data_IF_139749189657
#
_entry.id   IF_139749189657
#
_cell.length_a   1.000
_cell.length_b   1.000
_cell.length_c   1.000
_cell.angle_alpha   90.00
_cell.angle_beta   90.00
_cell.angle_gamma   90.00
#
_symmetry.space_group_name_H-M   'P 1'
#
loop_
_entity.id
_entity.type
_entity.pdbx_description
1 polymer ?
#
# COMPACT_ATOMS: atom_id res chain seq x y z
N UNK A 1 -12.17 -15.87 58.42
CA UNK A 1 -12.11 -17.33 57.65
C UNK A 1 -12.34 -16.91 56.27
N UNK A 2 -11.38 -16.65 55.34
CA UNK A 2 -10.76 -17.53 54.50
C UNK A 2 -12.01 -18.53 53.71
N UNK A 3 -12.59 -18.18 52.05
CA UNK A 3 -12.13 -18.96 51.62
C UNK A 3 -11.70 -18.58 49.94
N UNK A 4 -10.59 -19.16 49.38
CA UNK A 4 -9.84 -18.98 48.18
C UNK A 4 -10.90 -19.86 47.54
N UNK A 5 -10.97 -19.57 45.51
CA UNK A 5 -10.82 -20.73 44.59
C UNK A 5 -10.52 -19.99 43.48
N UNK A 6 -9.32 -20.68 42.84
CA UNK A 6 -8.56 -20.39 41.28
C UNK A 6 -8.61 -21.85 40.63
N UNK A 7 -8.73 -20.99 39.36
CA UNK A 7 -8.68 -21.99 38.54
C UNK A 7 -8.07 -21.23 36.45
N UNK A 8 -7.28 -20.94 36.02
CA UNK A 8 -6.66 -21.74 35.58
C UNK A 8 -6.37 -21.91 34.34
N UNK A 9 -5.77 -21.48 33.36
CA UNK A 9 -5.36 -22.30 32.26
C UNK A 9 -5.97 -21.73 30.67
N UNK A 10 -5.38 -21.09 29.74
CA UNK A 10 -5.05 -21.83 28.60
C UNK A 10 -4.12 -20.97 27.73
N UNK A 11 -2.80 -20.99 27.67
CA UNK A 11 -1.74 -20.34 26.62
C UNK A 11 -1.45 -21.54 25.06
N UNK A 12 -1.76 -21.45 24.45
CA UNK A 12 -1.56 -22.16 23.40
C UNK A 12 -0.88 -21.53 22.10
N UNK A 13 0.85 -21.33 22.49
CA UNK A 13 1.51 -21.21 21.33
C UNK A 13 1.54 -21.98 19.98
N UNK A 14 1.42 -21.41 19.00
CA UNK A 14 1.55 -22.01 17.53
C UNK A 14 2.81 -21.91 17.19
N UNK A 15 3.36 -23.38 16.74
CA UNK A 15 4.61 -23.34 16.74
C UNK A 15 4.94 -23.25 14.99
N UNK A 16 6.14 -22.19 14.16
CA UNK A 16 6.49 -22.20 13.45
C UNK A 16 7.25 -23.34 12.62
N UNK A 17 6.46 -23.31 11.49
CA UNK A 17 6.41 -23.96 10.60
C UNK A 17 7.31 -23.68 9.20
N UNK A 18 8.59 -23.38 9.13
CA UNK A 18 8.87 -22.74 7.84
C UNK A 18 9.52 -23.93 6.32
N UNK A 19 8.57 -24.18 5.93
CA UNK A 19 8.92 -25.13 5.23
C UNK A 19 9.14 -24.54 3.51
N UNK A 20 10.35 -25.18 2.94
CA UNK A 20 10.53 -24.81 1.79
C UNK A 20 10.82 -24.10 0.74
N UNK A 21 12.03 -24.27 0.56
CA UNK A 21 12.49 -23.70 -0.77
C UNK A 21 14.02 -24.82 -1.23
N UNK A 22 14.11 -25.50 -1.51
CA UNK A 22 13.89 -26.01 -3.21
C UNK A 22 15.19 -25.07 -3.84
N UNK A 23 16.19 -24.90 -3.59
CA UNK A 23 17.21 -25.84 -4.42
C UNK A 23 16.81 -25.23 -5.38
N UNK A 24 18.57 -25.07 -6.34
CA UNK A 24 19.11 -25.10 -7.75
C UNK A 24 20.61 -25.54 -7.91
N UNK A 25 20.48 -26.83 -8.74
CA UNK A 25 22.18 -27.18 -8.74
C UNK A 25 22.55 -26.50 -10.07
N UNK A 26 23.64 -26.27 -9.87
CA UNK A 26 24.80 -27.07 -11.15
C UNK A 26 25.27 -26.33 -12.48
N UNK A 27 25.94 -26.34 -12.73
CA UNK A 27 26.76 -26.03 -13.68
C UNK A 27 26.43 -25.28 -15.05
N UNK A 28 27.68 -24.23 -15.54
CA UNK A 28 28.63 -23.79 -16.43
C UNK A 28 27.47 -24.23 -18.13
N UNK A 29 27.46 -23.15 -18.61
CA UNK A 29 27.71 -23.16 -20.20
C UNK A 29 28.31 -22.10 -20.61
N UNK A 30 30.01 -22.07 -21.09
CA UNK A 30 30.18 -20.86 -21.53
C UNK A 30 29.71 -21.14 -23.34
N UNK A 31 29.75 -19.79 -23.77
CA UNK A 31 29.62 -19.48 -24.90
C UNK A 31 29.83 -17.88 -25.44
N UNK A 32 31.19 -16.88 -25.68
CA UNK A 32 31.50 -16.17 -26.57
C UNK A 32 31.04 -16.88 -28.26
N UNK A 33 30.58 -15.85 -29.62
CA UNK A 33 31.80 -15.14 -29.58
C UNK A 33 30.99 -13.77 -30.40
N UNK A 34 31.60 -12.43 -30.23
CA UNK A 34 31.65 -11.53 -31.34
C UNK A 34 31.07 -10.75 -31.68
N UNK A 35 31.19 -9.54 -31.81
CA UNK A 35 31.26 -8.46 -32.91
C UNK A 35 29.78 -7.40 -33.27
N UNK A 36 30.52 -6.31 -32.92
CA UNK A 36 30.29 -4.74 -33.23
C UNK A 36 28.80 -4.46 -33.93
N UNK A 37 28.35 -3.40 -33.61
CA UNK A 37 27.96 -1.67 -34.04
C UNK A 37 27.44 -0.96 -33.04
N UNK A 38 28.27 -0.09 -33.05
CA UNK A 38 27.69 1.11 -32.11
C UNK A 38 26.64 1.97 -33.29
N UNK A 39 26.05 2.95 -32.77
CA UNK A 39 25.89 3.85 -33.18
C UNK A 39 25.78 5.14 -32.01
N UNK A 40 26.84 6.03 -31.67
CA UNK A 40 26.11 7.46 -31.01
C UNK A 40 25.61 8.04 -32.39
N UNK A 41 24.43 9.07 -32.30
CA UNK A 41 24.80 9.64 -30.91
C UNK A 41 23.38 10.48 -30.08
N UNK A 42 23.80 11.34 -28.97
CA UNK A 42 23.40 12.39 -28.73
C UNK A 42 21.45 12.73 -28.29
N UNK A 43 21.13 12.75 -27.38
CA UNK A 43 20.10 13.52 -26.26
C UNK A 43 20.18 13.78 -24.83
N UNK A 44 20.25 14.85 -24.38
CA UNK A 44 20.20 15.48 -23.24
C UNK A 44 18.62 15.32 -23.06
N UNK A 45 18.18 14.86 -21.96
CA UNK A 45 16.98 15.47 -20.78
C UNK A 45 16.69 14.95 -19.63
N UNK A 46 16.87 16.38 -18.86
CA UNK A 46 16.99 15.92 -17.46
C UNK A 46 15.73 14.87 -16.63
N UNK A 47 16.77 14.59 -15.94
CA UNK A 47 15.64 13.69 -14.94
C UNK A 47 14.85 14.67 -14.47
N UNK A 48 13.45 14.42 -14.34
CA UNK A 48 12.12 15.53 -13.70
C UNK A 48 12.90 15.34 -12.08
N UNK A 49 13.78 15.94 -11.63
CA UNK A 49 13.68 16.32 -10.12
C UNK A 49 12.36 17.17 -9.50
N UNK A 50 11.23 15.77 -9.24
CA UNK A 50 10.37 16.14 -8.38
C UNK A 50 10.60 17.31 -7.33
N UNK A 51 10.68 18.49 -7.98
CA UNK A 51 10.53 19.72 -6.20
C UNK A 51 8.81 19.35 -5.65
N UNK A 52 9.26 19.19 -4.37
CA UNK A 52 7.63 19.06 -3.27
C UNK A 52 7.43 20.73 -3.95
N UNK A 53 6.54 21.06 -5.15
CA UNK A 53 5.21 22.24 -5.00
C UNK A 53 4.61 22.24 -4.04
N UNK A 54 4.45 22.78 -3.15
CA UNK A 54 3.32 23.02 -1.87
C UNK A 54 2.19 23.47 -2.77
N UNK A 55 1.31 22.67 -3.16
CA UNK A 55 0.12 22.85 -3.72
C UNK A 55 -0.92 23.75 -2.51
N UNK A 56 -1.79 24.63 -2.44
CA UNK A 56 -2.74 24.81 -1.56
C UNK A 56 -3.50 23.93 -1.76
N UNK A 57 -4.27 23.58 -0.23
CA UNK A 57 -5.21 22.52 0.06
C UNK A 57 -6.51 23.31 -0.59
N UNK A 58 -6.97 22.12 -1.36
CA UNK A 58 -8.02 22.08 -2.26
C UNK A 58 -8.13 20.26 -1.78
N UNK A 59 -8.58 19.99 -1.35
CA UNK A 59 -9.27 18.41 -1.18
C UNK A 59 -9.78 18.17 -3.16
N UNK A 60 -8.89 17.57 -3.56
CA UNK A 60 -9.26 16.93 -4.59
C UNK A 60 -10.04 16.37 -4.66
N UNK A 61 -10.93 16.21 -5.82
CA UNK A 61 -12.09 15.21 -6.08
C UNK A 61 -11.39 13.97 -6.53
N UNK A 62 -11.69 13.04 -6.09
CA UNK A 62 -11.22 11.68 -6.56
C UNK A 62 -10.92 11.54 -8.34
N UNK A 63 -9.56 11.52 -8.50
CA UNK A 63 -9.84 11.38 -9.98
C UNK A 63 -10.34 10.47 -10.28
N UNK A 64 -10.99 10.30 -11.68
CA UNK A 64 -11.68 9.12 -12.23
C UNK A 64 -10.69 7.77 -12.21
N UNK A 65 -10.46 6.44 -11.10
CA UNK A 65 -10.15 5.89 -11.36
C UNK A 65 -10.36 4.62 -11.73
N UNK A 66 -9.55 4.14 -12.63
CA UNK A 66 -9.98 2.82 -13.49
C UNK A 66 -10.17 1.57 -12.44
N UNK A 67 -11.54 1.07 -13.17
CA UNK A 67 -11.74 0.15 -12.36
C UNK A 67 -11.03 -1.31 -12.45
N UNK A 68 -10.54 -1.43 -11.35
CA UNK A 68 -9.82 -2.63 -11.37
C UNK A 68 -8.22 -2.43 -11.36
N UNK A 69 -8.08 -0.69 -10.58
CA UNK A 69 -6.74 -0.20 -10.03
C UNK A 69 -5.78 -1.13 -10.31
N UNK A 70 -4.62 -0.91 -10.93
CA UNK A 70 -3.24 -1.44 -10.56
C UNK A 70 -2.96 -0.74 -9.19
N UNK A 71 -1.73 -1.48 -8.69
CA UNK A 71 -1.54 -1.49 -7.01
C UNK A 71 -0.75 0.52 -7.53
N UNK A 72 -0.15 0.58 -8.45
CA UNK A 72 0.16 2.04 -9.33
C UNK A 72 -0.91 3.50 -9.34
N UNK A 73 -1.40 2.93 -9.87
CA UNK A 73 -2.76 4.00 -10.46
C UNK A 73 -3.40 3.57 -9.07
N UNK A 74 -3.62 3.22 -8.06
CA UNK A 74 -4.66 3.18 -6.26
C UNK A 74 -3.34 4.33 -6.15
N UNK A 75 -1.77 4.02 -5.79
CA UNK A 75 -1.47 5.00 -5.16
C UNK A 75 -0.97 6.35 -5.58
N UNK A 76 -1.10 6.34 -6.95
CA UNK A 76 -1.02 8.02 -7.93
C UNK A 76 -2.90 8.49 -7.23
N UNK A 77 -3.66 7.64 -6.98
CA UNK A 77 -5.31 8.54 -6.73
C UNK A 77 -5.16 8.55 -4.73
N UNK A 78 -4.36 8.12 -4.62
CA UNK A 78 -4.50 8.37 -2.80
C UNK A 78 -3.72 9.22 -2.71
N UNK A 79 -2.01 9.59 -3.40
CA UNK A 79 -1.34 10.69 -3.25
C UNK A 79 -1.99 12.09 -3.98
N UNK A 80 -3.13 11.76 -5.07
CA UNK A 80 -3.88 13.10 -5.26
C UNK A 80 -4.73 13.65 -4.53
N UNK A 81 -5.08 12.58 -3.20
CA UNK A 81 -6.02 12.90 -1.80
C UNK A 81 -5.29 13.74 -1.08
N UNK A 82 -4.13 13.22 -0.96
CA UNK A 82 -3.12 14.42 0.19
C UNK A 82 -0.97 13.08 -0.38
N UNK A 83 -0.31 13.54 0.07
CA UNK A 83 1.02 12.73 0.18
C UNK A 83 1.30 12.06 1.29
N UNK A 84 0.59 12.69 2.35
CA UNK A 84 0.49 12.22 3.57
C UNK A 84 -0.30 10.70 3.90
N UNK A 85 -1.24 10.49 2.85
CA UNK A 85 -1.47 9.21 2.68
C UNK A 85 -0.73 8.07 1.92
N UNK A 86 -0.14 8.32 1.31
CA UNK A 86 1.19 7.60 0.71
C UNK A 86 2.16 7.93 1.35
N UNK A 87 2.59 7.37 2.38
CA UNK A 87 3.38 8.05 3.47
C UNK A 87 5.03 6.95 2.77
N UNK A 88 5.59 6.97 3.28
CA UNK A 88 7.12 7.02 2.78
C UNK A 88 7.36 5.11 2.41
N UNK A 89 6.31 4.43 2.89
CA UNK A 89 5.87 3.33 3.29
C UNK A 89 4.63 2.67 2.29
N UNK A 90 4.63 2.12 0.74
CA UNK A 90 3.75 2.22 -0.11
C UNK A 90 3.31 0.73 0.20
N UNK A 91 3.60 0.01 0.81
CA UNK A 91 3.51 -1.95 1.08
C UNK A 91 2.35 -1.39 2.09
N UNK A 92 2.63 -0.77 3.25
CA UNK A 92 1.80 -0.54 3.92
C UNK A 92 0.70 0.52 3.77
N UNK A 93 0.70 1.67 3.02
CA UNK A 93 -0.60 2.03 2.37
C UNK A 93 -1.00 1.04 1.80
N UNK A 94 -0.96 0.32 0.89
CA UNK A 94 -1.81 -1.30 0.39
C UNK A 94 -2.38 -1.89 1.46
N UNK A 95 -1.70 -2.32 2.11
CA UNK A 95 -2.40 -2.94 3.29
C UNK A 95 -3.55 -1.98 3.99
N UNK A 96 -3.52 -1.01 4.32
CA UNK A 96 -4.40 -0.44 4.82
C UNK A 96 -5.62 -0.14 3.79
N UNK A 97 -5.27 -0.08 2.59
CA UNK A 97 -6.40 -0.31 1.48
C UNK A 97 -7.17 -1.56 1.57
N UNK A 98 -6.55 -2.52 1.86
CA UNK A 98 -7.33 -3.68 1.98
C UNK A 98 -7.76 -4.04 3.16
N UNK A 99 -7.28 -3.34 4.15
CA UNK A 99 -8.36 -3.65 5.71
C UNK A 99 -9.44 -2.66 5.69
N UNK A 100 -9.62 -1.22 5.15
CA UNK A 100 -10.19 -0.45 4.46
C UNK A 100 -11.30 -1.02 4.00
N UNK A 101 -10.97 -2.02 2.95
CA UNK A 101 -12.29 -2.27 1.82
C UNK A 101 -12.29 -3.65 2.49
N UNK A 102 -11.74 -4.57 3.43
CA UNK A 102 -12.82 -5.70 4.28
C UNK A 102 -13.53 -4.78 4.86
N UNK A 103 -13.29 -3.29 5.56
CA UNK A 103 -14.78 -2.57 6.67
C UNK A 103 -15.44 -2.13 5.47
N UNK A 104 -15.38 -1.72 4.59
CA UNK A 104 -16.68 -1.21 3.52
C UNK A 104 -17.44 -2.79 2.89
N UNK A 105 -16.67 -3.81 2.68
CA UNK A 105 -17.32 -4.79 2.33
C UNK A 105 -18.32 -5.65 3.76
N UNK A 106 -17.52 -5.61 4.94
CA UNK A 106 -18.44 -5.54 6.14
C UNK A 106 -19.25 -4.56 6.24
N UNK A 107 -19.93 -3.31 5.75
CA UNK A 107 -20.89 -2.66 6.60
C UNK A 107 -20.33 -2.22 7.70
N UNK A 108 -19.36 -1.84 8.07
CA UNK A 108 -19.16 -1.38 9.04
C UNK A 108 -19.25 -0.05 9.50
N UNK A 109 -19.38 0.46 10.83
CA UNK A 109 -19.69 1.83 11.21
C UNK A 109 -18.67 2.50 11.45
N UNK A 110 -18.57 4.40 10.85
CA UNK A 110 -17.59 4.88 11.04
C UNK A 110 -16.37 4.82 9.66
N UNK A 111 -16.98 4.12 8.76
CA UNK A 111 -15.69 4.37 7.68
C UNK A 111 -14.57 5.34 7.77
N UNK A 112 -14.93 6.33 7.61
CA UNK A 112 -14.36 7.69 7.30
C UNK A 112 -13.09 7.80 8.03
N UNK A 113 -13.60 7.68 9.84
CA UNK A 113 -12.57 7.72 10.61
C UNK A 113 -11.40 6.26 11.10
N UNK A 114 -12.28 5.26 10.44
CA UNK A 114 -11.70 4.02 10.33
C UNK A 114 -10.16 4.25 9.27
N UNK A 115 -10.87 4.86 8.26
CA UNK A 115 -9.91 5.25 7.07
C UNK A 115 -8.86 6.25 7.43
N UNK A 116 -8.89 7.15 7.95
CA UNK A 116 -8.55 8.32 8.87
C UNK A 116 -7.29 7.38 9.74
N UNK A 117 -7.59 6.51 10.48
CA UNK A 117 -6.86 5.58 11.47
C UNK A 117 -5.68 4.84 10.75
N UNK A 118 -6.51 3.84 9.59
CA UNK A 118 -5.64 2.93 9.19
C UNK A 118 -4.76 3.63 8.13
N UNK A 119 -4.64 4.56 7.72
CA UNK A 119 -4.07 5.29 6.54
C UNK A 119 -2.88 6.20 7.49
N UNK A 120 -3.24 6.78 8.88
CA UNK A 120 -2.50 7.74 9.38
C UNK A 120 -0.65 6.91 9.53
N UNK A 121 0.16 7.22 9.08
CA UNK A 121 1.95 6.98 9.28
C UNK A 121 2.54 7.70 10.00
N UNK A 122 3.00 7.04 10.67
CA UNK A 122 4.02 7.42 11.63
C UNK A 122 3.18 8.69 12.46
N UNK A 123 4.09 10.10 12.26
CA UNK A 123 3.60 11.40 12.94
C UNK A 123 2.38 11.90 11.70
N UNK A 124 2.34 11.40 10.80
CA UNK A 124 1.48 12.09 9.84
C UNK A 124 -0.10 11.73 9.80
N UNK A 125 -0.60 13.14 10.26
CA UNK A 125 -1.94 12.28 10.60
C UNK A 125 -3.04 12.66 9.28
N UNK A 126 -3.90 11.72 8.88
CA UNK A 126 -4.98 11.64 8.27
C UNK A 126 -6.11 11.63 9.06
N UNK A 127 -7.16 13.29 8.19
CA UNK A 127 -8.21 13.28 8.44
C UNK A 127 -9.36 13.07 8.30
N UNK A 128 -10.60 12.86 9.14
CA UNK A 128 -11.92 12.20 8.79
C UNK A 128 -12.52 12.51 6.84
N UNK A 129 -12.14 14.25 6.98
CA UNK A 129 -12.44 14.51 5.47
C UNK A 129 -11.55 13.74 4.50
N UNK A 130 -10.26 13.22 4.64
CA UNK A 130 -9.67 12.95 3.88
C UNK A 130 -9.74 11.13 3.76
N UNK A 131 -10.06 10.63 5.17
CA UNK A 131 -10.32 9.37 5.13
C UNK A 131 -11.83 9.43 4.13
N UNK A 132 -12.80 10.49 4.12
CA UNK A 132 -13.71 10.13 3.38
C UNK A 132 -13.48 9.86 1.85
N UNK A 133 -12.55 10.91 1.50
CA UNK A 133 -11.93 11.15 0.02
C UNK A 133 -11.52 9.54 -0.30
N UNK A 134 -10.43 8.78 0.78
CA UNK A 134 -9.87 7.51 0.65
C UNK A 134 -10.99 6.49 0.52
N UNK A 135 -12.13 6.09 1.04
CA UNK A 135 -13.44 5.70 0.89
C UNK A 135 -13.85 5.85 -0.43
N UNK A 136 -14.13 6.93 -1.06
CA UNK A 136 -14.82 7.21 -2.40
C UNK A 136 -13.86 6.71 -3.23
N UNK A 137 -12.42 6.49 -3.35
CA UNK A 137 -11.59 5.84 -4.17
C UNK A 137 -11.55 4.45 -4.37
N UNK A 138 -11.10 4.38 -2.62
CA UNK A 138 -11.02 2.59 -3.23
C UNK A 138 -12.12 1.90 -3.28
N UNK A 139 -13.96 2.61 -3.28
CA UNK A 139 -14.54 2.07 -4.01
C UNK A 139 -15.15 2.38 -5.40
N UNK A 140 -14.48 3.36 -5.94
CA UNK A 140 -14.60 3.74 -7.65
C UNK A 140 -13.49 2.74 -8.36
N UNK A 141 -12.04 3.22 -7.80
CA UNK A 141 -11.34 1.92 -8.25
C UNK A 141 -11.48 0.50 -8.18
N UNK A 142 -12.51 -0.11 -7.92
CA UNK A 142 -12.29 -1.58 -7.79
C UNK A 142 -11.68 -2.34 -7.14
N UNK A 143 -10.79 -1.85 -6.33
CA UNK A 143 -10.08 -2.49 -5.69
C UNK A 143 -10.26 -3.40 -4.26
N UNK A 144 -11.76 -2.37 -3.73
CA UNK A 144 -12.53 -3.42 -3.01
C UNK A 144 -13.23 -4.84 -3.58
N UNK A 145 -12.67 -5.18 -4.88
CA UNK A 145 -13.85 -6.48 -5.43
C UNK A 145 -13.04 -6.95 -5.61
N UNK A 146 -11.45 -7.15 -5.63
CA UNK A 146 -10.49 -8.16 -6.02
C UNK A 146 -10.07 -9.01 -4.52
#
# INVERSE_FOLDING_TARGET
MRTTTAVAGAAIALLLALTGCSGDNGDDTKAEPTKSAAPTPDASEPAPTADPTEAPAASPEPKSVPKNATREELLAALIAISPAVVGADENKTIAAAHTQCAAINSGAPNLDRAAAANFAQGDTAVTEEQGKAINEVLKASGFCEN
#
